data_IF_744335506519
#
_entry.id   IF_744335506519
#
_cell.length_a   1.000
_cell.length_b   1.000
_cell.length_c   1.000
_cell.angle_alpha   90.00
_cell.angle_beta   90.00
_cell.angle_gamma   90.00
#
_symmetry.space_group_name_H-M   'P 1'
#
loop_
_entity.id
_entity.type
_entity.pdbx_description
1 polymer ?
#
# COMPACT_ATOMS: atom_id res chain seq x y z
N UNK A 1 -23.36 62.08 -35.23
CA UNK A 1 -23.28 61.28 -36.26
C UNK A 1 -24.35 60.36 -36.12
N UNK A 2 -25.16 59.67 -36.74
CA UNK A 2 -26.72 58.78 -36.84
C UNK A 2 -26.15 57.42 -36.89
N UNK A 3 -26.48 56.73 -35.97
CA UNK A 3 -27.47 55.19 -36.11
C UNK A 3 -27.20 54.48 -37.03
N UNK A 4 -27.80 53.08 -37.35
CA UNK A 4 -28.46 52.30 -36.57
C UNK A 4 -28.20 50.91 -35.54
N UNK A 5 -29.27 50.43 -34.87
CA UNK A 5 -29.80 49.63 -34.11
C UNK A 5 -30.30 48.68 -35.35
N UNK A 6 -29.83 47.14 -35.21
CA UNK A 6 -31.49 46.47 -35.76
C UNK A 6 -31.55 45.34 -34.81
N UNK A 7 -32.60 45.26 -34.57
CA UNK A 7 -33.86 43.80 -33.53
C UNK A 7 -33.55 42.48 -34.64
N UNK A 8 -33.63 41.45 -33.77
CA UNK A 8 -34.53 40.31 -34.27
C UNK A 8 -35.11 39.41 -33.09
N UNK A 9 -35.94 38.84 -32.99
CA UNK A 9 -36.74 38.08 -32.00
C UNK A 9 -37.31 37.05 -32.75
N UNK A 10 -37.26 35.72 -32.00
CA UNK A 10 -38.57 34.57 -31.75
C UNK A 10 -37.80 33.51 -32.81
N UNK A 11 -38.28 32.18 -32.98
CA UNK A 11 -39.17 31.20 -32.26
C UNK A 11 -38.24 30.37 -31.81
N UNK A 12 -39.26 29.57 -30.66
CA UNK A 12 -38.93 28.14 -29.88
C UNK A 12 -38.97 26.59 -30.79
N UNK A 13 -38.44 26.12 -30.26
CA UNK A 13 -38.85 24.27 -30.21
C UNK A 13 -38.09 23.87 -29.15
N UNK A 14 -38.15 23.01 -28.12
CA UNK A 14 -37.57 22.22 -27.36
C UNK A 14 -37.79 20.77 -28.03
N UNK A 15 -37.43 19.58 -27.36
CA UNK A 15 -36.32 18.55 -26.99
C UNK A 15 -35.69 17.15 -26.87
N UNK A 16 -35.47 17.15 -26.45
CA UNK A 16 -34.70 15.51 -25.91
C UNK A 16 -33.83 14.89 -27.29
N UNK A 17 -32.80 14.04 -26.40
CA UNK A 17 -32.86 12.45 -26.66
C UNK A 17 -31.29 11.93 -25.55
N UNK A 18 -31.59 11.85 -24.25
CA UNK A 18 -31.03 10.99 -23.26
C UNK A 18 -31.03 9.82 -24.23
N UNK A 19 -30.34 8.79 -24.17
CA UNK A 19 -29.98 7.31 -24.34
C UNK A 19 -29.76 6.56 -23.13
N UNK A 20 -30.43 6.05 -21.93
CA UNK A 20 -30.22 5.11 -21.62
C UNK A 20 -30.30 3.59 -22.38
N UNK A 21 -29.33 2.75 -22.78
CA UNK A 21 -28.88 1.92 -22.83
C UNK A 21 -29.20 0.68 -21.19
N UNK A 22 -30.27 -0.04 -21.22
CA UNK A 22 -30.51 -0.72 -20.27
C UNK A 22 -29.56 -2.30 -20.25
N UNK A 23 -29.00 -2.75 -19.07
CA UNK A 23 -28.43 -4.21 -19.28
C UNK A 23 -28.97 -4.57 -17.86
N UNK A 24 -30.22 -5.82 -18.18
CA UNK A 24 -29.81 -7.20 -17.24
C UNK A 24 -31.21 -7.87 -17.21
N UNK A 25 -31.33 -9.33 -17.75
CA UNK A 25 -31.43 -10.07 -17.22
C UNK A 25 -31.61 -11.20 -17.94
N UNK A 26 -31.32 -12.34 -17.86
CA UNK A 26 -31.37 -13.38 -17.83
C UNK A 26 -30.37 -14.08 -18.18
N UNK A 27 -30.25 -15.12 -16.92
CA UNK A 27 -29.77 -16.40 -17.01
C UNK A 27 -29.77 -16.67 -14.95
N UNK A 28 -30.95 -18.02 -14.92
CA UNK A 28 -30.48 -18.96 -14.19
C UNK A 28 -31.71 -19.77 -14.37
N UNK A 29 -32.14 -21.01 -14.94
CA UNK A 29 -32.81 -22.09 -15.16
C UNK A 29 -31.88 -22.96 -14.06
N UNK A 30 -32.45 -22.74 -12.39
CA UNK A 30 -32.10 -23.99 -11.77
C UNK A 30 -32.69 -25.14 -11.47
N UNK A 31 -32.89 -26.52 -11.88
CA UNK A 31 -34.19 -27.79 -11.60
C UNK A 31 -33.70 -28.37 -10.46
N UNK A 32 -34.33 -28.07 -9.73
CA UNK A 32 -34.57 -28.75 -8.20
C UNK A 32 -34.24 -30.06 -8.96
N UNK A 33 -33.56 -30.78 -8.44
CA UNK A 33 -33.68 -32.56 -8.09
C UNK A 33 -33.56 -33.07 -6.31
N UNK A 34 -34.23 -33.87 -5.95
CA UNK A 34 -34.49 -34.22 -4.49
C UNK A 34 -33.40 -35.31 -4.42
N UNK A 35 -33.36 -35.11 -2.72
CA UNK A 35 -32.88 -36.52 -2.28
C UNK A 35 -33.25 -37.53 -1.84
N UNK A 36 -32.84 -38.81 -1.73
CA UNK A 36 -32.97 -40.03 -1.30
C UNK A 36 -32.13 -41.06 -1.93
N UNK A 37 -31.61 -42.02 -0.86
CA UNK A 37 -31.41 -42.28 0.37
C UNK A 37 -30.77 -43.34 0.73
N UNK A 38 -29.90 -43.66 1.67
CA UNK A 38 -29.68 -45.23 2.02
C UNK A 38 -28.87 -46.14 1.30
N UNK A 39 -27.41 -46.69 1.90
CA UNK A 39 -27.25 -47.66 1.91
C UNK A 39 -25.58 -48.23 2.17
N UNK A 40 -25.76 -49.41 2.82
CA UNK A 40 -25.24 -49.61 4.30
C UNK A 40 -23.79 -49.63 3.95
N UNK A 41 -22.92 -50.01 5.49
CA UNK A 41 -22.02 -50.05 5.88
C UNK A 41 -21.16 -51.37 4.89
N UNK A 42 -20.33 -51.87 4.81
CA UNK A 42 -19.62 -53.16 5.01
C UNK A 42 -17.35 -52.82 5.02
N UNK A 43 -17.67 -53.29 6.44
CA UNK A 43 -15.96 -53.37 7.24
C UNK A 43 -15.34 -54.46 6.32
N UNK A 44 -14.48 -54.60 6.06
CA UNK A 44 -13.30 -55.69 5.44
C UNK A 44 -12.02 -55.80 6.11
N UNK A 45 -11.60 -56.84 6.58
CA UNK A 45 -10.50 -56.93 7.83
C UNK A 45 -9.08 -57.07 6.79
N UNK A 46 -8.15 -56.18 7.87
CA UNK A 46 -6.60 -57.40 8.19
C UNK A 46 -5.86 -57.27 7.10
N UNK A 47 -4.40 -56.56 7.28
CA UNK A 47 -3.08 -57.03 6.49
C UNK A 47 -2.12 -56.99 8.04
N UNK A 48 -1.15 -57.41 8.21
CA UNK A 48 -0.01 -56.89 8.92
C UNK A 48 1.30 -57.04 8.52
N UNK A 49 2.65 -56.40 8.68
CA UNK A 49 4.09 -56.46 8.40
C UNK A 49 4.37 -55.22 7.70
N UNK A 50 5.21 -54.18 8.15
CA UNK A 50 6.43 -54.75 9.04
C UNK A 50 7.23 -53.53 9.27
N UNK A 51 8.16 -53.19 10.31
CA UNK A 51 9.27 -52.42 10.35
C UNK A 51 10.32 -52.64 9.16
N UNK A 52 10.38 -50.87 9.11
CA UNK A 52 11.50 -50.86 8.54
C UNK A 52 12.29 -49.85 8.64
N UNK A 53 13.92 -49.63 8.94
CA UNK A 53 14.88 -49.11 9.52
C UNK A 53 14.99 -47.28 8.44
N UNK A 54 14.71 -46.55 9.50
CA UNK A 54 15.61 -45.20 8.66
C UNK A 54 16.93 -45.04 9.32
N UNK A 55 17.24 -44.98 8.22
CA UNK A 55 18.72 -44.62 7.59
C UNK A 55 19.15 -43.08 6.83
N UNK A 56 19.45 -42.06 7.59
CA UNK A 56 20.07 -41.49 7.34
C UNK A 56 20.59 -40.79 5.51
N UNK A 57 19.74 -39.38 5.81
CA UNK A 57 20.87 -38.10 4.98
C UNK A 57 19.67 -38.56 3.29
N UNK A 58 19.07 -36.95 3.47
CA UNK A 58 17.91 -36.38 2.04
C UNK A 58 18.48 -35.20 1.94
N UNK A 59 19.16 -35.05 0.59
CA UNK A 59 19.64 -33.91 0.41
C UNK A 59 18.21 -33.32 -0.73
N UNK A 60 17.53 -32.53 -0.14
CA UNK A 60 17.16 -31.29 -0.76
C UNK A 60 16.33 -31.87 -2.59
N UNK A 61 15.51 -33.28 -2.27
CA UNK A 61 14.48 -33.71 -3.76
C UNK A 61 12.87 -32.76 -3.05
N UNK A 62 12.37 -31.95 -4.12
CA UNK A 62 11.16 -31.49 -3.52
C UNK A 62 9.86 -32.95 -3.55
N UNK A 63 9.45 -32.50 -2.52
CA UNK A 63 8.11 -33.55 -2.78
C UNK A 63 7.65 -33.84 -3.95
N UNK A 64 6.74 -35.24 -4.09
CA UNK A 64 6.32 -35.41 -5.81
C UNK A 64 5.15 -35.23 -5.59
N UNK A 65 4.67 -34.14 -4.37
CA UNK A 65 3.35 -33.55 -4.94
C UNK A 65 3.65 -32.34 -3.65
N UNK A 66 3.75 -30.58 -3.98
CA UNK A 66 3.99 -29.52 -3.44
C UNK A 66 1.66 -29.08 -3.03
N UNK A 67 1.77 -28.63 -1.51
CA UNK A 67 0.60 -28.11 -1.31
C UNK A 67 -0.30 -27.02 -1.95
N UNK A 68 0.76 -26.32 -2.73
CA UNK A 68 -0.05 -25.36 -3.86
C UNK A 68 0.93 -25.09 -4.90
N UNK A 69 0.45 -24.52 -6.19
CA UNK A 69 0.97 -24.49 -7.23
C UNK A 69 1.49 -23.38 -7.17
N UNK A 70 1.16 -22.18 -6.34
CA UNK A 70 1.74 -20.81 -6.07
C UNK A 70 1.36 -20.13 -4.83
N UNK A 71 2.90 -19.92 -3.99
CA UNK A 71 2.52 -18.59 -2.73
C UNK A 71 2.81 -17.57 -2.98
N UNK A 72 2.24 -16.54 -2.29
CA UNK A 72 2.67 -15.52 -2.70
C UNK A 72 3.07 -14.76 -1.15
N UNK A 73 3.59 -14.02 -0.96
CA UNK A 73 4.20 -13.66 0.43
C UNK A 73 3.84 -12.34 -0.04
N UNK A 74 2.99 -12.13 0.33
CA UNK A 74 2.15 -10.05 0.92
C UNK A 74 1.68 -10.25 0.06
N UNK A 75 -0.22 -9.60 0.58
CA UNK A 75 -1.07 -9.33 0.19
C UNK A 75 -1.53 -7.96 0.47
N UNK A 76 -0.64 -6.79 -0.34
CA UNK A 76 -0.77 -5.86 -0.76
C UNK A 76 -1.21 -5.75 -2.41
N UNK A 77 -1.29 -4.78 -2.81
CA UNK A 77 -2.01 -4.71 -4.23
C UNK A 77 -1.73 -5.50 -5.17
N UNK A 78 -0.07 -5.21 -5.42
CA UNK A 78 0.29 -6.69 -5.83
C UNK A 78 0.21 -7.84 -6.06
N UNK A 79 0.37 -8.42 -5.08
CA UNK A 79 0.29 -9.38 -4.23
C UNK A 79 -1.13 -9.83 -4.14
N UNK A 80 -1.86 -9.41 -4.37
CA UNK A 80 -3.47 -9.34 -4.67
C UNK A 80 -3.81 -9.69 -6.44
N UNK A 81 -3.36 -8.97 -6.95
CA UNK A 81 -3.61 -8.76 -8.53
C UNK A 81 -3.13 -10.24 -8.88
N UNK A 82 -1.85 -10.54 -8.36
CA UNK A 82 -1.07 -11.72 -8.61
C UNK A 82 -1.82 -12.92 -8.28
N UNK A 83 -2.58 -13.19 -7.15
CA UNK A 83 -3.72 -14.22 -6.43
C UNK A 83 -4.47 -14.55 -7.69
N UNK A 84 -5.26 -13.33 -7.77
CA UNK A 84 -6.87 -13.19 -8.99
C UNK A 84 -5.83 -13.64 -10.19
N UNK A 85 -5.16 -12.99 -10.74
CA UNK A 85 -4.67 -13.90 -12.05
C UNK A 85 -4.15 -15.38 -12.11
N UNK A 86 -3.38 -15.65 -11.00
CA UNK A 86 -3.16 -17.39 -10.89
C UNK A 86 -4.09 -18.19 -10.61
N UNK A 87 -5.19 -17.45 -9.96
CA UNK A 87 -6.69 -18.78 -10.02
C UNK A 87 -7.45 -18.65 -11.88
N UNK A 88 -7.03 -17.27 -12.15
CA UNK A 88 -8.18 -17.09 -13.27
C UNK A 88 -7.09 -18.15 -14.24
N UNK A 89 -5.85 -18.77 -14.10
CA UNK A 89 -5.06 -19.79 -14.56
C UNK A 89 -5.12 -20.97 -14.24
N UNK A 90 -6.03 -21.28 -13.85
CA UNK A 90 -6.57 -22.36 -12.91
C UNK A 90 -5.41 -23.24 -12.04
N UNK A 91 -4.36 -21.73 -11.28
CA UNK A 91 -3.51 -22.37 -10.26
C UNK A 91 -4.08 -22.67 -8.75
N UNK A 92 -3.66 -23.58 -8.05
CA UNK A 92 -4.02 -23.54 -6.46
C UNK A 92 -2.77 -22.71 -5.97
N UNK A 93 -3.35 -21.55 -5.49
CA UNK A 93 -2.98 -20.48 -5.01
C UNK A 93 -3.14 -20.09 -3.45
N UNK A 94 -1.78 -20.01 -2.89
CA UNK A 94 -1.99 -19.26 -1.08
C UNK A 94 -1.63 -17.94 -1.37
N UNK A 95 -1.70 -16.92 -0.12
CA UNK A 95 -0.98 -15.86 -0.08
C UNK A 95 -1.29 -15.80 1.27
N UNK A 96 0.08 -15.46 1.74
CA UNK A 96 0.48 -14.91 3.07
C UNK A 96 0.57 -13.59 2.97
N UNK A 97 -0.47 -13.32 4.46
CA UNK A 97 -0.36 -11.73 4.91
C UNK A 97 0.06 -12.03 6.55
N UNK A 98 0.59 -11.41 6.95
CA UNK A 98 1.22 -10.76 8.56
C UNK A 98 0.97 -9.78 9.22
N UNK A 99 0.04 -9.01 8.42
CA UNK A 99 -0.44 -7.55 8.89
C UNK A 99 -2.52 -7.27 8.09
N UNK A 100 -2.47 -6.83 7.10
CA UNK A 100 -3.92 -6.49 6.46
C UNK A 100 -3.88 -6.84 5.28
N UNK A 101 -4.96 -7.35 4.66
CA UNK A 101 -5.04 -7.76 2.97
C UNK A 101 -5.04 -6.08 2.25
N UNK A 102 -4.48 -5.86 1.35
CA UNK A 102 -4.72 -4.57 0.71
C UNK A 102 -3.03 -3.80 1.05
N UNK A 103 -2.46 -3.93 1.73
CA UNK A 103 -0.93 -4.00 2.19
C UNK A 103 -1.03 -2.55 2.41
N UNK A 104 0.30 -1.83 1.95
CA UNK A 104 0.47 -0.28 2.43
C UNK A 104 -0.80 0.45 1.02
N UNK A 105 -0.49 0.38 0.12
CA UNK A 105 -1.64 1.12 -0.81
C UNK A 105 -3.32 1.41 -0.22
N UNK A 106 -3.90 0.83 0.01
CA UNK A 106 -5.38 0.17 0.70
C UNK A 106 -5.17 0.91 1.92
N UNK A 107 -4.02 0.61 3.03
CA UNK A 107 -4.58 0.44 4.12
C UNK A 107 -3.70 1.48 4.62
N UNK A 108 -2.75 1.85 4.60
CA UNK A 108 -1.63 3.36 4.84
C UNK A 108 -0.75 4.52 3.48
N UNK A 109 -1.84 4.56 2.58
CA UNK A 109 -0.89 5.06 1.75
C UNK A 109 -2.18 5.53 0.59
N UNK A 110 -2.37 5.23 -0.84
CA UNK A 110 -2.87 5.77 -1.61
C UNK A 110 -4.20 6.04 -1.53
N UNK A 111 -4.88 5.01 -0.64
CA UNK A 111 -6.45 5.41 -0.47
C UNK A 111 -7.37 5.99 0.50
N UNK A 112 -6.16 5.90 1.45
CA UNK A 112 -6.73 6.67 2.42
C UNK A 112 -6.12 8.58 2.02
N UNK A 113 -4.72 8.60 1.77
CA UNK A 113 -4.19 9.86 1.47
C UNK A 113 -5.01 10.48 -0.07
N UNK A 114 -5.78 9.83 -0.95
CA UNK A 114 -6.30 10.25 -2.03
C UNK A 114 -8.17 10.61 -1.45
N UNK A 115 -8.50 9.60 -0.07
CA UNK A 115 -9.67 10.49 0.62
C UNK A 115 -9.69 12.01 0.99
N UNK A 116 -8.16 11.73 1.56
CA UNK A 116 -8.06 13.15 2.23
C UNK A 116 -7.59 14.45 1.56
N UNK A 117 -7.23 14.28 -0.08
CA UNK A 117 -6.86 14.84 -1.00
C UNK A 117 -8.19 15.28 -1.46
N UNK A 118 -9.71 14.47 -1.23
CA UNK A 118 -10.76 15.04 -1.65
C UNK A 118 -11.55 15.84 -0.94
N UNK A 119 -10.83 15.73 0.47
CA UNK A 119 -11.96 15.94 1.40
C UNK A 119 -10.96 17.83 1.59
N UNK A 120 -9.80 17.95 0.94
CA UNK A 120 -8.72 18.99 0.99
C UNK A 120 -9.16 19.92 -0.78
N UNK A 121 -9.21 19.49 -1.56
CA UNK A 121 -10.18 20.01 -2.63
C UNK A 121 -11.18 20.72 -2.75
N UNK A 122 -12.29 20.18 -1.81
CA UNK A 122 -13.69 20.20 -1.48
C UNK A 122 -13.71 21.65 -0.27
N UNK A 123 -12.71 22.09 0.86
CA UNK A 123 -12.11 22.87 1.58
C UNK A 123 -11.83 23.82 0.90
N UNK A 124 -10.48 24.01 -0.05
CA UNK A 124 -10.25 24.93 -0.80
C UNK A 124 -11.24 25.38 -1.94
N UNK A 125 -12.08 25.14 -2.71
CA UNK A 125 -13.29 25.34 -3.03
C UNK A 125 -14.03 26.38 -2.51
N UNK A 126 -14.16 25.97 -1.40
CA UNK A 126 -15.19 26.21 -0.55
C UNK A 126 -15.03 27.31 0.46
N UNK A 127 -13.32 27.78 0.40
CA UNK A 127 -12.65 28.58 1.02
C UNK A 127 -12.75 29.58 -0.10
N UNK A 128 -12.55 29.23 -1.66
CA UNK A 128 -12.20 30.63 -2.40
C UNK A 128 -13.48 31.59 -2.77
N UNK A 129 -13.51 32.46 -1.56
CA UNK A 129 -14.40 33.21 -2.02
C UNK A 129 -14.76 33.99 -3.51
N UNK A 130 -13.86 34.42 -4.16
CA UNK A 130 -14.29 34.52 -5.21
C UNK A 130 -14.73 34.24 -6.36
N UNK A 131 -14.11 32.52 -6.32
CA UNK A 131 -14.74 31.14 -6.94
C UNK A 131 -16.06 31.13 -6.96
N UNK A 132 -16.45 31.07 -5.32
CA UNK A 132 -18.12 30.73 -5.15
C UNK A 132 -18.65 31.79 -5.45
N UNK A 133 -18.51 33.06 -5.59
CA UNK A 133 -19.06 34.41 -5.73
C UNK A 133 -19.27 34.66 -7.85
N UNK A 134 -18.35 34.05 -8.51
CA UNK A 134 -18.44 33.62 -9.74
C UNK A 134 -19.27 32.42 -9.99
N UNK A 135 -19.62 31.62 -9.34
CA UNK A 135 -20.91 30.37 -9.40
C UNK A 135 -22.05 31.29 -8.67
N UNK A 136 -22.18 32.29 -8.63
CA UNK A 136 -23.57 32.95 -7.72
C UNK A 136 -23.97 32.07 -6.43
N UNK A 137 -22.56 31.28 -5.36
CA UNK A 137 -22.91 30.93 -4.58
C UNK A 137 -22.26 31.89 -3.44
N UNK A 138 -22.74 32.01 -2.20
CA UNK A 138 -22.20 33.12 -0.77
C UNK A 138 -22.11 31.53 0.22
N UNK A 139 -20.95 31.17 0.54
CA UNK A 139 -20.42 30.95 1.47
C UNK A 139 -20.54 31.72 3.06
N UNK A 140 -20.13 31.01 3.93
CA UNK A 140 -20.58 32.25 5.05
C UNK A 140 -19.42 32.24 6.09
N UNK A 141 -19.01 30.75 6.34
CA UNK A 141 -17.79 30.41 6.74
C UNK A 141 -17.32 28.69 6.83
N UNK A 142 -16.78 28.49 5.93
CA UNK A 142 -15.97 27.22 5.62
C UNK A 142 -15.06 26.14 6.70
N UNK A 143 -15.85 24.86 7.22
CA UNK A 143 -15.39 24.85 8.86
C UNK A 143 -15.30 23.22 8.45
N UNK A 144 -14.95 22.52 9.40
CA UNK A 144 -14.55 20.91 8.79
C UNK A 144 -14.64 20.13 10.53
N UNK A 145 -15.26 19.09 10.43
CA UNK A 145 -15.32 18.21 11.82
C UNK A 145 -14.05 16.98 10.91
N UNK A 146 -12.54 17.29 12.08
CA UNK A 146 -11.36 16.79 11.70
C UNK A 146 -11.47 14.69 11.94
N UNK A 147 -12.45 15.04 12.67
CA UNK A 147 -12.87 13.43 13.36
C UNK A 147 -13.64 12.56 11.80
N UNK A 148 -14.40 13.07 11.51
CA UNK A 148 -15.63 13.48 10.34
C UNK A 148 -14.67 13.28 9.00
N UNK A 149 -13.76 13.86 8.69
CA UNK A 149 -12.59 13.79 8.06
C UNK A 149 -11.58 12.65 7.80
N UNK A 150 -10.67 12.33 8.81
CA UNK A 150 -10.15 11.17 9.32
C UNK A 150 -11.12 9.72 9.04
N UNK A 151 -12.29 9.52 9.78
CA UNK A 151 -13.42 8.70 9.65
C UNK A 151 -13.72 8.65 8.07
N UNK A 152 -13.94 9.73 7.46
CA UNK A 152 -14.43 9.26 6.31
C UNK A 152 -13.18 8.92 5.17
N UNK A 153 -11.91 8.95 5.60
CA UNK A 153 -10.51 8.03 4.85
C UNK A 153 -10.80 6.83 5.43
N UNK A 154 -10.48 6.41 6.34
CA UNK A 154 -10.48 5.16 7.24
C UNK A 154 -11.67 3.93 6.64
N UNK A 155 -13.15 4.55 7.02
CA UNK A 155 -14.31 3.77 6.29
C UNK A 155 -13.89 3.83 4.39
N UNK A 156 -13.66 4.19 3.41
CA UNK A 156 -12.87 4.09 2.65
C UNK A 156 -12.27 2.81 2.23
N UNK A 157 -11.28 3.02 3.33
CA UNK A 157 -9.93 2.23 3.47
C UNK A 157 -10.52 0.81 3.86
N UNK A 158 -11.30 0.63 4.45
CA UNK A 158 -11.58 -0.77 5.65
C UNK A 158 -12.46 -0.96 4.63
N UNK A 159 -13.33 -0.47 3.66
CA UNK A 159 -14.41 -0.91 2.32
C UNK A 159 -13.41 -1.71 1.46
N UNK A 160 -12.58 -0.97 1.00
CA UNK A 160 -11.54 -1.76 0.02
C UNK A 160 -10.98 -2.80 0.46
N UNK A 161 -10.34 -2.70 1.44
CA UNK A 161 -9.92 -3.98 2.31
C UNK A 161 -11.04 -5.19 2.58
N UNK A 162 -12.25 -4.55 3.07
CA UNK A 162 -12.91 -6.16 2.41
C UNK A 162 -13.09 -6.35 1.30
N UNK A 163 -13.49 -5.89 0.45
CA UNK A 163 -13.60 -6.05 -1.03
C UNK A 163 -12.39 -7.23 -1.42
N UNK A 164 -11.41 -6.50 -1.57
CA UNK A 164 -10.09 -7.31 -1.93
C UNK A 164 -10.31 -8.49 -1.31
N UNK A 165 -10.27 -8.74 0.83
CA UNK A 165 -10.75 -9.78 1.03
C UNK A 165 -11.68 -11.13 0.64
N UNK A 166 -12.91 -10.30 0.47
CA UNK A 166 -13.88 -10.86 0.37
C UNK A 166 -13.38 -11.86 -1.71
N UNK A 167 -12.54 -11.15 -2.85
CA UNK A 167 -12.96 -11.72 -3.66
C UNK A 167 -11.95 -12.56 -3.58
N UNK A 168 -10.98 -12.56 -3.01
CA UNK A 168 -9.72 -13.50 -2.56
C UNK A 168 -10.39 -14.74 -2.28
N UNK A 169 -11.31 -14.61 -1.19
CA UNK A 169 -12.39 -15.69 -0.55
C UNK A 169 -13.03 -16.25 -1.78
N UNK A 170 -13.38 -15.29 -2.56
CA UNK A 170 -14.64 -16.19 -3.24
C UNK A 170 -13.59 -16.50 -4.41
N UNK A 171 -13.17 -16.62 -4.63
CA UNK A 171 -11.71 -16.98 -6.09
C UNK A 171 -11.30 -18.73 -5.21
N UNK A 172 -11.72 -18.78 -3.82
CA UNK A 172 -11.16 -19.97 -3.35
C UNK A 172 -9.36 -19.72 -3.35
N UNK A 173 -9.00 -18.69 -3.03
CA UNK A 173 -7.62 -18.49 -2.43
C UNK A 173 -7.36 -18.10 -1.31
N UNK A 174 -6.59 -19.31 -1.00
CA UNK A 174 -6.00 -19.77 0.76
C UNK A 174 -5.06 -18.69 1.23
N UNK A 175 -6.04 -17.66 2.29
CA UNK A 175 -5.37 -16.62 3.24
C UNK A 175 -4.64 -17.18 4.29
N UNK A 176 -3.18 -17.38 3.87
CA UNK A 176 -2.73 -17.35 5.67
C UNK A 176 -1.92 -16.85 6.54
N UNK A 177 -2.54 -16.30 7.45
CA UNK A 177 -2.19 -15.50 8.01
C UNK A 177 -0.45 -15.84 8.97
N UNK A 178 -0.23 -14.78 8.77
CA UNK A 178 1.12 -14.63 9.69
C UNK A 178 2.63 -14.40 8.77
N UNK A 179 3.85 -14.14 9.17
CA UNK A 179 4.89 -13.62 8.78
C UNK A 179 5.07 -15.07 7.67
N UNK A 180 5.59 -14.44 6.37
CA UNK A 180 5.96 -15.65 5.44
C UNK A 180 7.82 -15.52 5.72
N UNK A 181 8.54 -16.70 5.59
CA UNK A 181 9.72 -16.96 5.57
C UNK A 181 9.90 -18.01 4.85
N UNK A 182 10.80 -17.55 3.87
CA UNK A 182 11.65 -18.68 2.93
C UNK A 182 12.72 -19.10 4.03
N UNK A 183 12.20 -20.87 3.62
CA UNK A 183 13.03 -21.91 4.88
C UNK A 183 13.87 -22.50 3.48
N UNK A 184 14.34 -22.58 2.15
CA UNK A 184 14.75 -23.42 1.25
C UNK A 184 13.94 -23.43 -0.19
N UNK A 185 14.77 -23.54 -0.95
CA UNK A 185 13.61 -23.81 -1.98
C UNK A 185 12.59 -24.61 -2.08
N UNK A 186 11.27 -23.65 -2.83
CA UNK A 186 10.11 -24.14 -3.11
C UNK A 186 9.28 -24.31 -1.75
N UNK A 187 9.69 -23.76 -0.38
CA UNK A 187 9.15 -24.03 1.31
C UNK A 187 9.01 -22.70 1.38
N UNK A 188 8.32 -22.56 2.17
CA UNK A 188 7.74 -21.21 3.45
C UNK A 188 7.37 -21.91 4.06
N UNK A 189 7.58 -20.90 5.14
CA UNK A 189 7.38 -21.11 6.84
C UNK A 189 6.63 -19.87 6.62
N UNK A 190 5.33 -19.89 7.64
CA UNK A 190 4.27 -19.12 7.85
C UNK A 190 3.97 -19.38 9.65
N UNK A 191 3.55 -18.29 10.19
CA UNK A 191 2.86 -18.20 11.90
C UNK A 191 3.31 -16.74 12.07
N UNK A 192 2.53 -16.87 13.65
CA UNK A 192 2.68 -15.52 14.25
C UNK A 192 3.45 -15.55 15.44
N UNK A 193 3.54 -14.62 15.72
CA UNK A 193 4.94 -14.75 16.92
C UNK A 193 4.91 -14.87 18.08
N UNK A 194 5.11 -16.19 18.34
CA UNK A 194 4.85 -16.51 19.80
C UNK A 194 4.01 -17.84 19.19
N UNK A 195 4.00 -18.36 18.23
CA UNK A 195 2.75 -19.56 17.85
C UNK A 195 3.82 -20.58 17.20
N UNK A 196 3.51 -21.60 17.00
CA UNK A 196 3.84 -22.71 16.12
C UNK A 196 3.45 -22.33 14.69
N UNK A 197 4.64 -21.61 14.58
CA UNK A 197 5.07 -21.77 12.67
C UNK A 197 4.40 -22.78 11.87
N UNK A 198 3.98 -22.68 10.81
CA UNK A 198 3.44 -23.96 9.93
C UNK A 198 4.56 -23.98 8.27
N UNK A 199 4.31 -24.84 8.00
CA UNK A 199 5.47 -24.66 7.27
C UNK A 199 4.43 -25.47 5.53
N UNK A 200 4.45 -24.73 4.43
CA UNK A 200 3.76 -25.11 3.07
C UNK A 200 4.92 -24.58 2.05
N UNK A 201 5.29 -26.01 1.03
CA UNK A 201 5.12 -26.35 -0.37
C UNK A 201 4.45 -25.56 -1.05
N UNK A 202 5.85 -25.20 -2.31
CA UNK A 202 4.62 -24.67 -3.61
C UNK A 202 5.35 -24.58 -4.94
N UNK A 203 5.17 -24.93 -5.69
CA UNK A 203 6.14 -24.98 -7.14
C UNK A 203 6.71 -23.72 -7.37
N UNK A 204 5.94 -22.62 -7.13
CA UNK A 204 6.57 -21.29 -7.68
C UNK A 204 6.22 -20.55 -6.50
N UNK A 205 6.89 -19.50 -6.26
CA UNK A 205 6.58 -18.20 -4.74
C UNK A 205 7.37 -17.02 -5.66
N UNK A 206 6.13 -16.18 -4.74
CA UNK A 206 6.29 -14.25 -5.32
C UNK A 206 6.76 -13.65 -4.22
N UNK A 207 7.54 -13.17 -3.90
CA UNK A 207 7.81 -12.04 -2.86
C UNK A 207 6.93 -10.79 -3.45
N UNK A 208 5.99 -10.16 -2.49
CA UNK A 208 5.82 -8.84 -2.66
C UNK A 208 5.27 -8.10 -1.48
N UNK A 209 6.24 -8.08 -0.46
CA UNK A 209 6.31 -7.60 1.23
C UNK A 209 5.92 -6.28 0.81
N UNK A 210 5.96 -5.40 -0.12
CA UNK A 210 6.21 -4.31 -0.38
C UNK A 210 7.40 -3.29 0.42
N UNK A 211 6.83 -2.25 0.93
CA UNK A 211 7.61 -1.53 1.79
C UNK A 211 7.03 -0.22 3.13
N UNK A 212 7.91 -0.12 3.77
CA UNK A 212 7.93 0.62 4.90
C UNK A 212 8.22 2.46 4.65
N UNK A 213 7.76 3.00 5.29
CA UNK A 213 8.16 4.86 5.81
C UNK A 213 10.35 4.36 5.85
N UNK A 214 10.90 5.31 5.07
CA UNK A 214 11.95 5.39 5.47
C UNK A 214 12.50 6.35 6.39
N UNK A 215 13.12 6.11 7.04
CA UNK A 215 13.27 7.37 8.45
C UNK A 215 14.46 7.58 8.23
N UNK A 216 15.24 8.35 8.09
CA UNK A 216 16.56 8.85 8.36
C UNK A 216 17.51 8.75 10.03
N UNK A 217 18.69 8.18 9.57
CA UNK A 217 19.21 7.85 11.29
C UNK A 217 19.39 9.13 12.02
N UNK A 218 19.18 9.22 12.92
CA UNK A 218 19.07 10.06 13.90
C UNK A 218 18.04 11.24 14.55
N UNK A 219 16.58 10.48 13.32
CA UNK A 219 15.31 11.12 13.48
C UNK A 219 14.32 10.08 14.34
N UNK A 220 14.16 10.23 15.46
CA UNK A 220 13.08 9.41 16.68
C UNK A 220 11.68 10.01 15.99
N UNK A 221 10.96 8.77 15.62
CA UNK A 221 9.38 8.81 15.43
C UNK A 221 8.37 8.52 16.40
N UNK A 222 7.50 9.18 17.54
CA UNK A 222 7.11 9.35 18.16
C UNK A 222 5.99 8.97 17.91
N UNK A 223 5.04 8.86 16.68
CA UNK A 223 3.99 8.66 16.16
C UNK A 223 2.71 9.75 16.57
N UNK A 224 2.90 10.45 17.56
CA UNK A 224 2.25 11.73 17.85
C UNK A 224 2.86 12.95 17.15
N UNK A 225 4.14 13.99 17.66
CA UNK A 225 4.54 15.26 17.21
C UNK A 225 5.55 14.94 15.81
N UNK A 226 6.17 13.43 15.76
CA UNK A 226 7.22 13.73 14.72
C UNK A 226 6.67 12.27 14.43
N UNK A 227 5.80 12.37 12.72
CA UNK A 227 5.08 11.20 12.65
C UNK A 227 6.10 10.76 11.37
N UNK A 228 5.10 9.74 10.96
CA UNK A 228 5.26 9.53 9.23
C UNK A 228 3.99 9.26 8.68
N UNK A 229 4.13 8.90 7.41
CA UNK A 229 2.58 8.94 5.99
C UNK A 229 1.60 7.52 7.04
N UNK A 230 2.40 6.59 7.93
CA UNK A 230 1.47 5.89 8.09
C UNK A 230 0.13 6.37 8.97
N UNK A 231 1.29 7.50 10.08
CA UNK A 231 0.26 8.30 11.30
C UNK A 231 -0.75 9.55 10.56
N UNK A 232 0.23 9.91 9.77
CA UNK A 232 -0.76 11.33 8.85
C UNK A 232 -1.99 10.67 8.73
N UNK A 233 -2.07 9.94 7.94
CA UNK A 233 -3.48 9.55 7.39
C UNK A 233 -4.59 9.09 8.27
N UNK A 234 -4.41 9.07 9.72
CA UNK A 234 -5.10 8.85 10.69
C UNK A 234 -5.63 10.35 11.27
N UNK A 235 -4.80 11.48 10.96
CA UNK A 235 -5.80 12.93 10.87
C UNK A 235 -5.71 13.06 12.83
N UNK A 236 -5.00 12.63 13.34
CA UNK A 236 -5.27 12.68 15.10
C UNK A 236 -5.37 13.97 15.58
N UNK A 237 -4.64 15.01 14.95
CA UNK A 237 -4.33 16.30 15.46
C UNK A 237 -4.03 17.20 13.62
N UNK A 238 -4.38 18.37 14.16
CA UNK A 238 -3.79 18.93 12.86
C UNK A 238 -2.87 20.16 13.61
N UNK A 239 -1.75 20.15 13.14
CA UNK A 239 -0.91 20.99 13.99
C UNK A 239 -1.23 22.22 13.22
N UNK A 240 -1.04 24.15 13.91
CA UNK A 240 -0.98 25.30 13.33
C UNK A 240 0.44 25.36 12.63
N UNK A 241 1.36 24.75 12.74
CA UNK A 241 2.58 24.92 11.87
C UNK A 241 3.40 23.63 12.10
N UNK A 242 3.38 22.64 10.72
CA UNK A 242 4.41 21.34 10.38
C UNK A 242 5.21 21.39 9.64
N UNK A 243 6.73 20.87 10.00
CA UNK A 243 7.34 20.84 9.12
C UNK A 243 7.18 19.76 8.26
N UNK A 244 7.57 19.30 6.82
CA UNK A 244 7.27 18.08 6.14
C UNK A 244 8.99 17.87 5.59
N UNK A 245 9.91 16.86 6.29
CA UNK A 245 11.43 16.51 5.79
C UNK A 245 11.01 15.51 4.56
N UNK A 246 11.31 15.98 2.94
CA UNK A 246 11.37 15.64 2.36
C UNK A 246 10.34 15.81 1.29
N UNK A 247 10.33 16.23 0.09
CA UNK A 247 9.39 17.04 -1.03
C UNK A 247 9.24 15.81 -1.92
N UNK A 248 8.83 14.67 -1.81
CA UNK A 248 8.55 13.60 -2.78
C UNK A 248 6.97 13.87 -2.71
N UNK A 249 6.21 12.71 -3.22
CA UNK A 249 5.06 13.04 -3.66
C UNK A 249 3.63 12.74 -2.88
N UNK A 250 4.90 11.60 -1.75
CA UNK A 250 3.90 11.79 -0.19
C UNK A 250 4.17 13.07 0.70
N UNK A 251 4.90 13.84 1.00
CA UNK A 251 5.17 15.46 1.39
C UNK A 251 4.65 16.47 0.75
N UNK A 252 4.14 16.57 -0.46
CA UNK A 252 3.56 17.20 -0.99
C UNK A 252 1.82 16.97 -1.39
N UNK A 253 1.56 15.81 -1.70
CA UNK A 253 0.05 15.02 -1.28
C UNK A 253 -0.39 15.63 0.39
N UNK A 254 0.75 15.42 1.76
CA UNK A 254 0.20 15.94 2.65
C UNK A 254 0.40 17.49 2.90
N UNK A 255 0.87 18.77 2.20
CA UNK A 255 1.10 19.72 2.44
C UNK A 255 -0.16 19.86 1.92
N UNK A 256 -0.52 19.20 0.38
CA UNK A 256 -2.07 20.28 0.36
C UNK A 256 -2.65 19.38 1.18
N UNK A 257 -3.04 18.80 1.80
CA UNK A 257 -3.92 18.35 2.95
C UNK A 257 -3.63 19.46 4.53
N UNK A 258 -2.52 19.79 4.90
CA UNK A 258 -2.45 20.33 5.92
C UNK A 258 -3.01 21.70 5.88
N UNK A 259 -2.18 22.67 4.74
CA UNK A 259 -2.24 23.87 4.36
C UNK A 259 -4.12 24.16 4.10
N UNK A 260 -5.01 22.89 3.27
CA UNK A 260 -6.28 23.13 3.34
C UNK A 260 -6.97 22.80 4.75
N UNK A 261 -6.75 22.28 5.53
CA UNK A 261 -7.09 22.47 7.13
C UNK A 261 -6.30 23.32 7.92
N UNK A 262 -5.66 24.17 7.35
CA UNK A 262 -5.50 25.63 7.81
C UNK A 262 -4.31 25.52 8.99
N UNK A 263 -3.01 24.18 8.49
CA UNK A 263 -1.51 24.70 8.93
C UNK A 263 -0.91 25.28 8.02
N UNK A 264 -0.15 26.27 8.68
CA UNK A 264 1.07 26.62 7.70
C UNK A 264 2.23 25.30 7.48
N UNK A 265 2.96 25.18 5.92
CA UNK A 265 4.02 24.23 6.11
C UNK A 265 4.88 24.81 5.45
N UNK A 266 6.12 24.09 6.26
CA UNK A 266 7.67 23.98 6.08
C UNK A 266 8.27 22.79 5.50
N UNK A 267 8.73 23.07 4.04
CA UNK A 267 9.42 21.91 3.96
C UNK A 267 10.81 22.14 3.78
N UNK A 268 11.70 20.84 4.02
CA UNK A 268 12.82 20.35 4.63
C UNK A 268 13.20 19.38 3.32
N UNK A 269 14.35 20.02 2.40
CA UNK A 269 14.91 18.85 1.65
C UNK A 269 16.24 18.67 1.49
N UNK A 270 16.90 17.38 1.63
CA UNK A 270 18.09 17.15 1.75
C UNK A 270 18.74 17.63 0.25
N UNK A 271 18.26 17.55 -0.82
CA UNK A 271 18.77 17.74 -2.33
C UNK A 271 18.37 19.38 -2.95
N UNK A 272 19.33 19.65 -3.87
CA UNK A 272 19.45 20.79 -3.83
C UNK A 272 17.98 21.58 -4.69
N UNK A 273 16.89 20.69 -4.99
CA UNK A 273 15.88 20.91 -5.73
C UNK A 273 14.70 20.01 -5.12
N UNK A 274 13.56 20.65 -5.12
CA UNK A 274 12.18 19.89 -4.65
C UNK A 274 11.75 18.97 -5.51
N UNK A 275 11.40 18.17 -5.26
CA UNK A 275 10.80 16.80 -6.30
C UNK A 275 12.24 16.46 -7.42
N UNK A 276 13.43 16.01 -6.70
CA UNK A 276 14.37 15.54 -7.58
C UNK A 276 13.90 14.33 -8.86
N UNK A 277 13.89 14.52 -9.88
CA UNK A 277 13.13 13.63 -10.71
C UNK A 277 12.18 14.36 -11.57
N UNK A 278 11.77 15.71 -11.11
CA UNK A 278 10.64 16.76 -11.98
C UNK A 278 11.41 18.15 -11.95
N UNK A 279 10.79 19.25 -12.69
CA UNK A 279 11.15 20.38 -12.92
C UNK A 279 11.24 21.23 -11.77
N UNK A 280 12.66 22.19 -11.48
CA UNK A 280 13.18 22.88 -10.49
C UNK A 280 12.73 24.03 -9.84
N UNK A 281 12.52 23.75 -8.31
CA UNK A 281 13.08 25.00 -7.62
C UNK A 281 13.40 24.86 -5.89
N UNK A 282 14.39 25.02 -5.19
CA UNK A 282 14.62 25.37 -3.68
C UNK A 282 14.67 24.16 -2.61
N UNK A 283 15.55 24.17 -2.06
CA UNK A 283 15.58 22.96 -0.73
C UNK A 283 16.40 23.72 0.61
N UNK A 284 16.50 23.06 1.76
CA UNK A 284 17.19 23.09 3.26
C UNK A 284 17.36 22.09 3.40
N UNK A 285 17.97 21.12 4.32
CA UNK A 285 18.27 19.89 4.92
C UNK A 285 17.95 19.60 6.45
N UNK A 286 17.15 18.85 6.67
CA UNK A 286 16.69 18.26 8.40
C UNK A 286 18.44 17.47 9.06
N UNK A 287 18.87 17.22 10.06
CA UNK A 287 19.82 16.85 10.27
C UNK A 287 19.45 15.67 11.33
N UNK A 288 18.88 16.66 12.60
CA UNK A 288 18.45 15.87 13.58
C UNK A 288 17.03 16.54 14.19
N UNK A 289 15.72 15.80 14.51
CA UNK A 289 14.44 16.40 14.74
C UNK A 289 14.34 15.54 16.20
N UNK A 290 13.91 16.57 16.80
CA UNK A 290 13.43 16.26 18.31
C UNK A 290 11.88 16.25 18.48
N UNK A 291 11.33 15.45 19.31
CA UNK A 291 9.80 15.16 19.54
C UNK A 291 9.55 16.38 20.55
N UNK A 292 7.94 16.82 20.32
CA UNK A 292 7.65 17.59 21.27
C UNK A 292 7.98 17.01 22.44
N UNK A 293 7.94 17.34 24.09
CA UNK A 293 8.44 16.57 25.62
C UNK A 293 7.57 18.13 26.18
N UNK A 294 6.90 17.43 27.12
CA UNK A 294 6.38 18.77 28.22
C UNK A 294 6.05 19.89 27.76
N UNK A 295 4.85 19.90 26.60
CA UNK A 295 4.69 21.29 26.52
C UNK A 295 6.20 22.84 25.08
N UNK A 296 7.19 21.93 24.92
CA UNK A 296 8.04 22.17 24.51
C UNK A 296 7.64 22.03 23.11
N UNK A 297 8.17 22.71 21.83
CA UNK A 297 7.75 22.24 20.62
C UNK A 297 8.90 21.44 19.79
N UNK A 298 8.42 20.89 18.58
CA UNK A 298 9.33 19.91 18.30
C UNK A 298 10.45 20.91 17.46
N UNK A 299 11.74 20.17 17.73
CA UNK A 299 12.94 21.02 17.60
C UNK A 299 13.04 20.12 16.25
N UNK A 300 13.72 21.38 15.17
CA UNK A 300 14.43 20.48 13.93
C UNK A 300 15.99 21.47 13.57
N UNK A 301 16.85 20.77 13.54
CA UNK A 301 18.23 21.09 13.75
C UNK A 301 18.43 20.96 12.24
N UNK A 302 18.44 21.86 11.53
CA UNK A 302 19.07 22.14 10.23
C UNK A 302 20.52 22.00 10.27
N UNK A 303 21.21 21.25 8.96
CA UNK A 303 22.90 21.35 8.60
C UNK A 303 22.72 21.47 7.28
N UNK A 304 24.03 22.28 7.46
CA UNK A 304 24.40 22.27 5.84
C UNK A 304 25.07 20.83 5.25
N UNK A 305 24.17 20.71 4.09
CA UNK A 305 24.02 18.88 3.41
C UNK A 305 25.45 18.65 3.41
N UNK A 306 26.48 19.64 3.21
CA UNK A 306 28.19 19.20 2.26
C UNK A 306 28.70 19.12 3.46
N UNK A 307 29.22 20.53 4.58
CA UNK A 307 29.44 20.87 5.34
C UNK A 307 29.25 19.50 6.61
N UNK A 308 28.22 19.62 6.73
CA UNK A 308 27.82 18.60 8.21
C UNK A 308 27.74 19.63 9.63
N UNK A 309 27.92 21.01 9.18
CA UNK A 309 27.66 21.61 10.11
C UNK A 309 26.21 22.28 10.46
N UNK A 310 26.33 22.74 12.11
CA UNK A 310 24.64 23.22 12.20
C UNK A 310 24.50 24.73 11.50
N UNK A 311 23.38 24.65 11.11
CA UNK A 311 23.46 26.36 10.52
C UNK A 311 22.03 26.91 11.20
N UNK A 312 21.06 26.61 11.51
CA UNK A 312 19.74 26.87 12.06
C UNK A 312 19.30 25.78 12.84
N UNK A 313 18.20 26.16 13.75
CA UNK A 313 16.88 25.40 14.14
C UNK A 313 15.40 26.33 14.34
N UNK A 314 14.72 25.00 13.93
CA UNK A 314 13.14 25.15 13.59
C UNK A 314 12.36 24.99 14.67
N UNK A 315 11.90 25.39 15.05
CA UNK A 315 10.32 25.16 16.19
C UNK A 315 8.90 24.85 16.01
N UNK A 316 9.05 24.03 15.78
CA UNK A 316 7.73 23.78 14.98
C UNK A 316 6.66 22.73 15.90
N UNK A 317 5.00 22.90 15.53
CA UNK A 317 4.48 21.91 16.21
C UNK A 317 3.89 20.59 15.87
N UNK A 318 4.49 19.98 14.95
CA UNK A 318 4.92 18.76 14.32
C UNK A 318 6.02 18.47 13.18
N UNK A 319 6.30 17.43 13.03
CA UNK A 319 7.49 16.98 11.41
C UNK A 319 7.09 15.93 11.30
N UNK A 320 6.57 15.89 9.95
CA UNK A 320 5.91 14.99 9.07
C UNK A 320 7.77 14.52 8.58
N UNK A 321 8.02 13.45 8.81
CA UNK A 321 9.17 12.20 7.99
C UNK A 321 8.52 11.65 6.93
N UNK A 322 8.62 12.43 5.29
CA UNK A 322 8.82 11.66 4.14
C UNK A 322 9.42 11.28 3.55
N UNK A 323 11.16 11.72 3.98
CA UNK A 323 11.88 10.84 3.03
C UNK A 323 12.04 9.81 2.19
N UNK A 324 10.90 9.11 1.64
CA UNK A 324 10.78 7.93 0.66
C UNK A 324 10.45 7.12 0.96
N UNK A 325 10.83 5.37 0.88
CA UNK A 325 10.10 4.24 1.11
C UNK A 325 11.18 3.31 1.08
N UNK A 326 11.46 2.45 2.23
CA UNK A 326 12.60 1.35 1.93
C UNK A 326 11.63 -0.23 1.87
N UNK A 327 12.32 -1.33 1.50
CA UNK A 327 11.79 -2.51 1.19
C UNK A 327 11.40 -3.17 1.91
N UNK A 328 10.27 -3.98 2.90
CA UNK A 328 10.50 -4.92 3.51
C UNK A 328 10.76 -6.02 3.05
N UNK A 329 12.08 -6.54 3.76
CA UNK A 329 12.46 -7.64 2.97
C UNK A 329 13.43 -8.36 4.75
N UNK A 330 13.54 -7.87 5.13
CA UNK A 330 14.52 -8.21 6.71
C UNK A 330 13.41 -9.01 7.37
N UNK A 331 14.14 -10.58 7.37
CA UNK A 331 13.30 -11.65 7.82
C UNK A 331 12.63 -12.70 7.12
N UNK A 332 13.06 -12.16 5.78
CA UNK A 332 12.17 -13.30 4.47
C UNK A 332 12.81 -14.34 4.41
N UNK A 333 14.15 -14.80 4.80
CA UNK A 333 14.80 -15.67 5.16
C UNK A 333 16.03 -15.99 2.97
N UNK A 334 16.21 -14.98 2.81
CA UNK A 334 16.58 -14.21 1.54
C UNK A 334 18.06 -15.25 1.53
N UNK A 335 18.48 -16.04 2.60
CA UNK A 335 19.83 -16.17 3.07
C UNK A 335 19.66 -17.68 3.07
N UNK A 336 18.59 -18.27 2.90
CA UNK A 336 18.59 -19.59 2.50
C UNK A 336 18.54 -20.04 1.85
N UNK A 337 18.47 -19.05 0.35
CA UNK A 337 18.31 -19.48 -0.81
C UNK A 337 19.21 -18.59 -1.93
N UNK A 338 20.56 -17.98 -0.98
CA UNK A 338 21.60 -17.47 -1.51
C UNK A 338 21.15 -15.92 -2.17
N UNK A 339 20.19 -15.06 -1.72
CA UNK A 339 19.63 -13.89 -2.45
C UNK A 339 20.77 -12.90 -1.20
N UNK A 340 21.51 -12.25 -1.74
CA UNK A 340 21.80 -10.93 -1.04
C UNK A 340 21.07 -9.67 -1.71
N UNK A 341 20.16 -8.59 -0.84
CA UNK A 341 19.60 -6.79 -1.23
C UNK A 341 20.31 -6.66 -1.99
N UNK A 342 20.63 -5.39 -2.34
CA UNK A 342 20.54 -4.29 -3.03
C UNK A 342 20.47 -3.39 -2.53
N UNK A 343 20.71 -2.50 -1.64
CA UNK A 343 20.19 -1.12 -0.30
C UNK A 343 18.78 -2.24 0.35
N UNK A 344 18.61 -2.74 0.27
CA UNK A 344 17.84 -3.72 1.02
C UNK A 344 16.52 -4.11 -0.28
N UNK A 345 16.70 -4.02 -1.41
CA UNK A 345 15.86 -4.84 -2.71
C UNK A 345 16.19 -5.96 -2.82
N UNK A 346 15.13 -6.87 -3.28
CA UNK A 346 15.29 -7.73 -3.66
C UNK A 346 15.69 -7.97 -5.80
N UNK A 347 16.86 -8.35 -5.88
CA UNK A 347 17.64 -8.06 -7.45
C UNK A 347 17.01 -9.04 -8.20
N UNK A 348 16.15 -9.00 -9.43
CA UNK A 348 15.31 -9.31 -10.46
C UNK A 348 15.49 -9.01 -11.52
N UNK A 349 15.75 -9.89 -12.27
CA UNK A 349 15.90 -9.67 -13.79
C UNK A 349 14.44 -8.68 -14.42
N UNK A 350 14.61 -8.71 -15.93
CA UNK A 350 13.47 -7.81 -16.62
C UNK A 350 12.14 -8.63 -16.24
N UNK A 351 11.97 -9.78 -15.97
CA UNK A 351 10.81 -10.87 -15.97
C UNK A 351 10.36 -11.31 -14.75
N UNK A 352 10.93 -10.22 -13.51
CA UNK A 352 10.71 -10.11 -11.95
C UNK A 352 11.14 -11.21 -11.75
N UNK A 353 12.37 -12.36 -12.09
CA UNK A 353 12.88 -13.45 -11.28
C UNK A 353 13.79 -13.03 -10.28
N UNK A 354 13.82 -13.68 -9.08
CA UNK A 354 14.86 -13.42 -8.28
C UNK A 354 16.39 -13.78 -8.96
N UNK A 355 17.21 -12.89 -8.81
CA UNK A 355 18.84 -12.98 -8.79
C UNK A 355 19.94 -13.43 -7.74
N UNK A 356 20.38 -14.69 -7.41
CA UNK A 356 21.23 -14.64 -6.08
C UNK A 356 22.36 -14.19 -6.34
N UNK A 357 23.37 -14.30 -5.40
CA UNK A 357 24.81 -13.73 -4.73
C UNK A 357 25.65 -14.29 -5.95
N UNK A 358 25.47 -15.03 -6.83
CA UNK A 358 26.35 -14.94 -7.75
C UNK A 358 26.01 -14.80 -9.29
N UNK A 359 24.65 -13.91 -8.90
CA UNK A 359 24.49 -13.43 -10.74
C UNK A 359 23.27 -14.75 -11.11
N UNK A 360 23.26 -15.86 -10.75
CA UNK A 360 22.02 -16.91 -11.34
C UNK A 360 21.17 -16.85 -10.89
N UNK A 361 19.80 -17.38 -11.65
CA UNK A 361 18.22 -16.73 -11.66
C UNK A 361 18.15 -18.17 -10.55
N UNK A 362 17.19 -17.29 -9.21
CA UNK A 362 16.78 -18.77 -8.60
C UNK A 362 15.59 -19.04 -9.08
N UNK A 363 15.83 -20.63 -9.08
CA UNK A 363 14.13 -21.40 -9.73
C UNK A 363 13.44 -20.90 -9.04
N UNK A 364 12.06 -20.89 -9.80
CA UNK A 364 10.65 -20.77 -8.63
C UNK A 364 10.97 -19.98 -8.11
N UNK A 365 11.15 -18.75 -8.22
CA UNK A 365 11.40 -17.55 -7.41
C UNK A 365 11.31 -16.05 -7.92
N UNK A 366 9.88 -15.44 -8.02
CA UNK A 366 10.34 -13.93 -8.40
C UNK A 366 9.68 -13.10 -7.33
N UNK A 367 10.07 -11.98 -7.42
CA UNK A 367 9.94 -10.70 -6.56
C UNK A 367 9.71 -9.72 -7.19
N UNK A 368 8.02 -8.99 -6.80
CA UNK A 368 7.34 -8.16 -7.68
C UNK A 368 7.05 -6.76 -6.58
N UNK A 369 6.72 -5.52 -7.12
CA UNK A 369 6.04 -4.18 -6.50
C UNK A 369 7.42 -3.83 -5.69
N UNK A 370 7.50 -2.69 -5.18
CA UNK A 370 8.25 -2.42 -4.12
C UNK A 370 9.75 -2.94 -3.47
N UNK A 371 9.38 -4.16 -3.21
CA UNK A 371 10.50 -4.90 -2.93
C UNK A 371 11.27 -5.22 -3.51
N UNK A 372 11.69 -4.82 -4.82
CA UNK A 372 12.42 -4.87 -6.18
C UNK A 372 13.05 -3.81 -6.54
N UNK A 373 11.79 -3.07 -5.93
CA UNK A 373 12.54 -1.05 -6.07
C UNK A 373 12.55 -0.61 -7.61
N UNK A 374 12.47 -1.88 -8.83
CA UNK A 374 12.39 -0.81 -9.92
C UNK A 374 11.63 -0.02 -10.07
N UNK A 375 10.40 0.04 -9.21
CA UNK A 375 9.50 1.07 -9.88
C UNK A 375 8.39 0.87 -8.55
N UNK A 376 8.33 1.80 -7.55
CA UNK A 376 7.36 1.72 -5.94
C UNK A 376 5.92 1.93 -6.66
N UNK A 377 5.24 2.04 -7.35
CA UNK A 377 3.75 2.40 -7.64
C UNK A 377 3.02 1.44 -7.72
N UNK A 378 1.91 1.74 -7.12
CA UNK A 378 0.66 0.24 -7.37
C UNK A 378 -0.01 -0.03 -8.16
N UNK A 379 0.39 0.27 -9.71
CA UNK A 379 -0.24 0.13 -10.82
C UNK A 379 0.98 -0.77 -11.61
N UNK A 380 2.32 -0.81 -11.12
CA UNK A 380 3.88 -1.03 -11.45
C UNK A 380 3.43 -2.05 -11.03
N UNK A 381 3.44 -2.24 -9.49
CA UNK A 381 3.67 -3.93 -8.57
C UNK A 381 2.48 -4.61 -9.06
#
# INVERSE_FOLDING_TARGET
TTVPTTNYAFHSQSPINLRFCGLRREAFGISILTRSSSGRVRLSTRGRSKRTSASTGNNGTPPKSFDYDLIIIGAGVGGHGAALHAVEKGLKTAIIEGDVVGGTCVNRGCVPSKALLAVSGRMRELQSEHHMKALGLQVSAAGYDRQGVADHANNLASKIRSNLTNSMKALGVDILTGFGTIVGPQKVKYGKVGFTDNVVTAKDIIIATGSVPFVPKGIEVDGKTVITSDHALKLEFVPDWIAIVGSGYIGLEFSDVYTALGSEVTFIEALDQLMPGFDPEISKLAQRITPARDGKPVIVELTDAKTKEHKDTLEVDAALIATGRAPFTYGLGLENINVVTQRGFVPVDERMRVIDANGNLVPHLYCIGDANGKMMLAHAA
#
